data_IF_955189457913
#
_entry.id   IF_955189457913
#
_cell.length_a   1.000
_cell.length_b   1.000
_cell.length_c   1.000
_cell.angle_alpha   90.00
_cell.angle_beta   90.00
_cell.angle_gamma   90.00
#
_symmetry.space_group_name_H-M   'P 1'
#
loop_
_entity.id
_entity.type
_entity.pdbx_description
1 polymer ?
2 polymer ?
3 polymer ?
4 water ?
#
# COMPACT_ATOMS: atom_id res chain seq x y z
N UNK A 1 31.64 -21.47 29.30
CA UNK A 1 30.67 -20.79 28.45
C UNK A 1 29.35 -21.54 28.51
N UNK A 2 28.27 -20.79 28.39
CA UNK A 2 26.93 -21.35 28.35
C UNK A 2 26.28 -21.18 27.00
N UNK A 3 25.17 -21.88 26.79
CA UNK A 3 24.47 -21.79 25.50
C UNK A 3 23.68 -20.50 25.38
N UNK A 4 23.47 -20.08 24.14
CA UNK A 4 22.75 -18.84 23.90
C UNK A 4 21.30 -18.98 24.34
N UNK A 5 20.73 -17.84 24.67
CA UNK A 5 19.38 -17.75 25.12
C UNK A 5 18.39 -18.05 24.01
N UNK A 6 17.11 -18.11 24.37
CA UNK A 6 16.05 -18.30 23.36
C UNK A 6 15.95 -17.13 22.39
N UNK A 7 15.55 -17.45 21.18
CA UNK A 7 15.29 -16.43 20.18
C UNK A 7 14.18 -15.48 20.65
N UNK A 8 14.36 -14.21 20.34
CA UNK A 8 13.43 -13.19 20.79
C UNK A 8 12.09 -13.19 20.06
N UNK A 9 11.14 -12.36 20.54
CA UNK A 9 9.84 -12.27 19.88
C UNK A 9 10.04 -11.66 18.52
N UNK A 10 9.25 -12.15 17.56
CA UNK A 10 9.18 -11.52 16.24
C UNK A 10 8.77 -10.05 16.36
N UNK A 11 9.28 -9.22 15.43
CA UNK A 11 8.98 -7.79 15.42
C UNK A 11 7.52 -7.47 15.16
N UNK A 12 7.19 -6.19 15.43
CA UNK A 12 5.86 -5.68 15.16
C UNK A 12 5.65 -5.48 13.68
N UNK A 13 4.41 -5.51 13.23
CA UNK A 13 4.09 -5.36 11.82
C UNK A 13 4.48 -3.93 11.33
N UNK A 14 4.79 -3.82 10.04
CA UNK A 14 5.17 -2.54 9.46
C UNK A 14 3.98 -1.61 9.30
N UNK A 15 4.25 -0.36 8.93
CA UNK A 15 3.19 0.62 8.76
C UNK A 15 2.50 0.40 7.43
N UNK A 16 1.39 1.10 7.31
CA UNK A 16 0.52 0.93 6.17
C UNK A 16 1.18 1.45 4.89
N UNK A 17 0.87 0.79 3.79
CA UNK A 17 1.32 1.26 2.50
C UNK A 17 0.63 2.54 2.07
N UNK A 18 1.24 3.17 1.07
CA UNK A 18 0.68 4.36 0.45
C UNK A 18 -0.61 4.04 -0.31
N UNK A 19 -1.47 5.05 -0.53
CA UNK A 19 -2.58 4.88 -1.46
C UNK A 19 -2.04 4.51 -2.85
N UNK A 20 -2.83 3.73 -3.58
CA UNK A 20 -2.48 3.33 -4.92
C UNK A 20 -2.36 4.48 -5.91
N UNK A 21 -1.89 4.14 -7.11
CA UNK A 21 -1.74 5.11 -8.17
C UNK A 21 -3.14 5.57 -8.57
N UNK A 22 -3.22 6.79 -9.09
CA UNK A 22 -4.50 7.31 -9.60
C UNK A 22 -5.07 6.43 -10.73
N UNK A 23 -6.38 6.40 -10.85
CA UNK A 23 -7.01 5.62 -11.89
C UNK A 23 -6.80 6.28 -13.26
N UNK A 24 -7.17 5.56 -14.32
CA UNK A 24 -7.15 6.08 -15.68
C UNK A 24 -8.17 7.20 -15.92
N UNK A 25 -7.96 7.96 -16.98
CA UNK A 25 -8.92 9.06 -17.28
C UNK A 25 -10.32 8.47 -17.63
N UNK A 26 -11.37 9.21 -17.34
CA UNK A 26 -12.70 8.88 -17.86
C UNK A 26 -12.76 8.91 -19.39
N UNK A 27 -13.81 8.31 -19.92
CA UNK A 27 -14.05 8.37 -21.37
C UNK A 27 -14.48 9.76 -21.81
N UNK A 28 -14.40 9.99 -23.12
CA UNK A 28 -14.93 11.24 -23.65
C UNK A 28 -16.44 11.28 -23.43
N UNK A 29 -16.96 12.46 -23.16
CA UNK A 29 -18.40 12.65 -23.06
C UNK A 29 -19.11 12.33 -24.36
N UNK A 30 -20.41 12.06 -24.30
CA UNK A 30 -21.15 11.67 -25.51
C UNK A 30 -21.17 12.85 -26.46
N UNK A 31 -21.17 12.53 -27.73
CA UNK A 31 -21.30 13.60 -28.72
C UNK A 31 -22.66 14.22 -28.63
N UNK A 32 -22.71 15.52 -29.00
CA UNK A 32 -23.98 16.21 -29.09
C UNK A 32 -24.86 15.77 -30.25
N UNK B 1 25.06 -18.11 32.69
CA UNK B 1 23.88 -18.23 31.83
C UNK B 1 24.26 -18.57 30.38
N UNK B 2 24.83 -17.59 29.66
CA UNK B 2 25.17 -17.71 28.26
C UNK B 2 24.93 -16.39 27.54
N UNK B 3 25.30 -16.31 26.27
CA UNK B 3 25.03 -15.09 25.50
C UNK B 3 23.55 -14.90 25.25
N UNK B 4 23.18 -13.65 25.03
CA UNK B 4 21.81 -13.32 24.69
C UNK B 4 21.36 -14.11 23.46
N UNK B 5 20.07 -14.43 23.41
CA UNK B 5 19.55 -15.14 22.27
C UNK B 5 19.58 -14.26 21.02
N UNK B 6 19.33 -14.89 19.88
CA UNK B 6 19.27 -14.16 18.63
C UNK B 6 18.06 -13.21 18.65
N UNK B 7 18.17 -12.11 17.93
CA UNK B 7 17.01 -11.22 17.75
C UNK B 7 15.83 -12.01 17.11
N UNK B 8 14.61 -11.57 17.41
CA UNK B 8 13.46 -12.11 16.73
C UNK B 8 13.54 -11.79 15.25
N UNK B 9 12.73 -12.51 14.49
CA UNK B 9 12.56 -12.21 13.06
C UNK B 9 11.98 -10.80 12.87
N UNK B 10 12.22 -10.21 11.71
CA UNK B 10 11.54 -8.94 11.36
C UNK B 10 10.00 -9.16 11.44
N UNK B 11 9.29 -8.08 11.77
CA UNK B 11 7.86 -8.11 11.72
C UNK B 11 7.32 -8.33 10.34
N UNK B 12 6.02 -8.61 10.29
CA UNK B 12 5.34 -8.77 9.02
C UNK B 12 5.37 -7.47 8.25
N UNK B 13 5.43 -7.58 6.95
CA UNK B 13 5.23 -6.38 6.11
C UNK B 13 3.88 -5.69 6.52
N UNK B 14 3.86 -4.37 6.45
CA UNK B 14 2.65 -3.68 6.81
C UNK B 14 1.50 -3.97 5.86
N UNK B 15 0.30 -3.53 6.23
CA UNK B 15 -0.86 -3.77 5.36
C UNK B 15 -0.72 -3.02 4.05
N UNK B 16 -1.38 -3.56 3.01
CA UNK B 16 -1.46 -2.85 1.73
C UNK B 16 -2.10 -1.49 1.94
N UNK B 17 -1.68 -0.52 1.14
CA UNK B 17 -2.31 0.79 1.18
C UNK B 17 -3.73 0.75 0.62
N UNK B 18 -4.39 1.89 0.74
CA UNK B 18 -5.75 2.06 0.32
C UNK B 18 -5.81 2.22 -1.20
N UNK B 19 -6.98 1.99 -1.77
CA UNK B 19 -7.19 2.22 -3.25
C UNK B 19 -6.75 3.64 -3.65
N UNK B 20 -6.20 3.75 -4.85
CA UNK B 20 -5.75 5.03 -5.31
C UNK B 20 -6.88 5.97 -5.62
N UNK B 21 -6.52 7.24 -5.83
CA UNK B 21 -7.52 8.24 -6.21
C UNK B 21 -8.20 7.86 -7.52
N UNK B 22 -9.42 8.37 -7.67
CA UNK B 22 -10.13 8.27 -8.94
C UNK B 22 -9.34 8.98 -10.05
N UNK B 23 -9.45 8.47 -11.28
CA UNK B 23 -8.74 9.08 -12.38
C UNK B 23 -9.27 10.46 -12.74
N UNK B 24 -8.57 11.16 -13.63
CA UNK B 24 -9.04 12.49 -14.05
C UNK B 24 -10.31 12.41 -14.89
N UNK B 25 -11.04 13.53 -14.92
CA UNK B 25 -12.21 13.65 -15.79
C UNK B 25 -11.85 13.39 -17.25
N UNK B 26 -12.75 12.75 -17.99
CA UNK B 26 -12.55 12.58 -19.41
C UNK B 26 -12.77 13.87 -20.20
N UNK B 27 -12.34 13.93 -21.47
CA UNK B 27 -12.56 15.16 -22.25
C UNK B 27 -14.04 15.32 -22.56
N UNK B 28 -14.46 16.55 -22.69
CA UNK B 28 -15.84 16.83 -23.04
C UNK B 28 -16.17 16.37 -24.47
N UNK B 29 -17.45 16.13 -24.68
CA UNK B 29 -17.89 15.52 -25.91
C UNK B 29 -17.85 16.49 -27.09
N UNK B 30 -17.90 15.91 -28.27
CA UNK B 30 -17.90 16.71 -29.49
C UNK B 30 -19.24 17.45 -29.66
N UNK B 31 -19.20 18.65 -30.22
CA UNK B 31 -20.45 19.31 -30.70
C UNK B 31 -21.22 18.38 -31.64
N UNK B 32 -22.54 18.46 -31.62
CA UNK B 32 -23.33 17.64 -32.51
C UNK B 32 -23.23 18.09 -33.95
N UNK C 1 21.55 -21.16 30.02
CA UNK C 1 21.11 -20.49 28.80
C UNK C 1 21.17 -19.02 29.08
N UNK C 2 21.50 -18.24 28.05
CA UNK C 2 21.44 -16.80 28.17
C UNK C 2 20.02 -16.27 28.20
N UNK C 3 19.94 -14.96 28.27
CA UNK C 3 18.67 -14.25 28.28
C UNK C 3 18.00 -14.30 26.89
N UNK C 4 16.69 -14.06 26.80
CA UNK C 4 16.01 -13.97 25.48
C UNK C 4 16.61 -12.94 24.58
N UNK C 5 16.68 -13.22 23.30
CA UNK C 5 17.09 -12.22 22.35
C UNK C 5 16.10 -11.07 22.32
N UNK C 6 16.53 -9.98 21.74
CA UNK C 6 15.66 -8.81 21.64
C UNK C 6 14.51 -9.04 20.66
N UNK C 7 13.44 -8.23 20.82
CA UNK C 7 12.39 -8.19 19.82
C UNK C 7 13.03 -7.93 18.46
N UNK C 8 12.51 -8.56 17.41
CA UNK C 8 12.98 -8.29 16.07
C UNK C 8 12.63 -6.87 15.63
N UNK C 9 13.23 -6.45 14.52
CA UNK C 9 12.91 -5.12 13.96
C UNK C 9 11.47 -5.08 13.46
N UNK C 10 10.90 -3.87 13.42
CA UNK C 10 9.56 -3.70 12.87
C UNK C 10 9.61 -4.07 11.39
N UNK C 11 8.52 -4.63 10.88
CA UNK C 11 8.42 -4.97 9.49
C UNK C 11 8.48 -3.75 8.60
N UNK C 12 8.70 -3.99 7.31
CA UNK C 12 8.75 -2.88 6.35
C UNK C 12 7.36 -2.33 6.08
N UNK C 13 7.34 -1.15 5.46
CA UNK C 13 6.09 -0.54 5.06
C UNK C 13 5.40 -1.41 4.02
N UNK C 14 4.08 -1.36 4.05
CA UNK C 14 3.28 -2.14 3.14
C UNK C 14 3.39 -1.65 1.71
N UNK C 15 2.94 -2.51 0.81
CA UNK C 15 2.98 -2.14 -0.60
C UNK C 15 1.86 -1.13 -0.90
N UNK C 16 2.03 -0.36 -1.95
CA UNK C 16 0.98 0.62 -2.37
C UNK C 16 -0.36 -0.08 -2.61
N UNK C 17 -1.46 0.64 -2.40
CA UNK C 17 -2.77 0.05 -2.66
C UNK C 17 -3.06 -0.20 -4.14
N UNK C 18 -4.23 -0.78 -4.44
CA UNK C 18 -4.61 -1.03 -5.84
C UNK C 18 -4.79 0.28 -6.57
N UNK C 19 -4.59 0.23 -7.88
CA UNK C 19 -4.82 1.39 -8.72
C UNK C 19 -6.26 1.87 -8.60
N UNK C 20 -6.45 3.18 -8.66
CA UNK C 20 -7.77 3.77 -8.48
C UNK C 20 -8.72 3.46 -9.62
N UNK C 21 -9.99 3.83 -9.37
CA UNK C 21 -11.06 3.71 -10.36
C UNK C 21 -10.95 4.74 -11.47
N UNK C 22 -11.55 4.45 -12.61
CA UNK C 22 -11.49 5.36 -13.72
C UNK C 22 -12.19 6.67 -13.36
N UNK C 23 -11.75 7.75 -13.98
CA UNK C 23 -12.40 9.03 -13.80
C UNK C 23 -13.78 9.05 -14.42
N UNK C 24 -14.52 10.10 -14.11
CA UNK C 24 -15.85 10.23 -14.68
C UNK C 24 -15.81 10.66 -16.12
N UNK C 25 -16.89 10.39 -16.83
CA UNK C 25 -16.94 10.74 -18.25
C UNK C 25 -16.89 12.27 -18.44
N UNK C 26 -16.42 12.71 -19.60
CA UNK C 26 -16.55 14.10 -19.95
C UNK C 26 -18.02 14.49 -20.04
N UNK C 27 -18.27 15.79 -20.06
CA UNK C 27 -19.62 16.29 -20.26
C UNK C 27 -20.13 15.99 -21.66
N UNK C 28 -21.44 15.88 -21.81
CA UNK C 28 -22.04 15.72 -23.16
C UNK C 28 -21.69 16.95 -24.02
N UNK C 29 -21.43 16.72 -25.30
CA UNK C 29 -21.24 17.81 -26.26
C UNK C 29 -22.50 18.63 -26.43
N UNK C 30 -22.37 19.85 -26.92
CA UNK C 30 -23.55 20.67 -27.12
C UNK C 30 -24.15 20.43 -28.49
N UNK C 31 -25.40 20.87 -28.66
CA UNK C 31 -26.04 20.74 -29.95
C UNK C 31 -25.26 21.45 -31.02
#
# INVERSE_FOLDING_TARGET
>A
YGPKGPKGPKGKPGPDGDPGDPGDPGPKGPKG
>B
YGPDGDPGDPGDPGPDGRPGPDGPDGPDGDPG
>C
YGKPGPEGPEGPKGKPGPKGKPGKPGKPGKPG
#
